data_IF_405599927333
#
_entry.id   IF_405599927333
#
_cell.length_a   1.000
_cell.length_b   1.000
_cell.length_c   1.000
_cell.angle_alpha   90.00
_cell.angle_beta   90.00
_cell.angle_gamma   90.00
#
_symmetry.space_group_name_H-M   'P 1'
#
loop_
_entity.id
_entity.type
_entity.pdbx_description
1 polymer ?
#
# COMPACT_ATOMS: atom_id res chain seq x y z
N UNK A 1 11.90 12.00 12.67
CA UNK A 1 10.81 12.52 11.87
C UNK A 1 10.06 10.86 12.62
N UNK A 2 8.61 10.69 12.41
CA UNK A 2 7.74 9.92 13.05
C UNK A 2 6.80 9.23 11.40
N UNK A 3 7.68 8.40 11.30
CA UNK A 3 7.16 7.47 9.73
C UNK A 3 5.85 6.60 10.40
N UNK A 4 4.76 6.37 9.65
CA UNK A 4 3.88 5.50 9.61
C UNK A 4 3.68 4.20 8.31
N UNK A 5 4.35 3.33 8.12
CA UNK A 5 4.48 2.60 7.28
C UNK A 5 3.54 1.62 6.58
N UNK A 6 2.48 1.75 5.57
CA UNK A 6 1.52 0.54 5.63
C UNK A 6 2.15 -0.70 4.77
N UNK A 7 2.28 -1.80 5.55
CA UNK A 7 3.02 -2.42 4.91
C UNK A 7 2.16 -4.05 5.16
N UNK A 8 2.45 -4.96 4.04
CA UNK A 8 2.04 -6.44 3.80
C UNK A 8 3.54 -7.35 4.76
N UNK A 9 3.60 -8.29 4.74
CA UNK A 9 4.73 -9.34 4.98
C UNK A 9 6.30 -9.19 4.13
N UNK A 10 5.72 -8.90 2.68
CA UNK A 10 6.27 -8.84 1.64
C UNK A 10 7.60 -7.50 1.90
N UNK A 11 6.61 -6.29 2.26
CA UNK A 11 7.35 -5.26 2.18
C UNK A 11 7.32 -4.34 3.29
N UNK A 12 7.26 -5.07 4.56
CA UNK A 12 7.72 -4.56 5.96
C UNK A 12 8.97 -4.21 6.12
N UNK A 13 10.14 -4.86 5.78
CA UNK A 13 11.60 -5.15 5.74
C UNK A 13 11.97 -3.56 4.91
N UNK A 14 11.33 -3.89 4.01
CA UNK A 14 11.97 -3.05 2.35
C UNK A 14 11.55 -1.33 2.97
N UNK A 15 10.26 -0.97 3.60
CA UNK A 15 9.81 -0.03 4.45
C UNK A 15 10.47 0.52 5.48
N UNK A 16 10.90 -0.39 6.21
CA UNK A 16 11.62 -0.02 7.48
C UNK A 16 13.32 0.17 6.92
N UNK A 17 14.12 -0.49 5.87
CA UNK A 17 15.05 0.36 5.23
C UNK A 17 15.38 1.42 4.80
N UNK A 18 14.13 1.73 3.57
CA UNK A 18 13.88 2.93 3.02
C UNK A 18 13.81 4.31 4.44
N UNK A 19 12.96 4.05 5.39
CA UNK A 19 12.98 4.58 6.18
C UNK A 19 14.35 5.49 6.77
N UNK A 20 15.09 4.06 7.39
CA UNK A 20 16.84 4.24 8.19
C UNK A 20 17.25 4.93 7.25
N UNK A 21 17.44 4.86 5.35
CA UNK A 21 18.31 5.56 4.48
C UNK A 21 17.86 6.94 4.75
N UNK A 22 16.83 6.87 4.99
CA UNK A 22 16.66 8.56 4.95
C UNK A 22 17.11 9.46 6.37
N UNK A 23 17.33 8.86 6.92
CA UNK A 23 17.52 9.05 8.29
C UNK A 23 17.85 7.88 9.82
N UNK A 24 18.58 7.74 10.64
CA UNK A 24 18.74 7.05 11.57
C UNK A 24 18.19 6.93 13.16
N UNK A 25 17.67 8.77 13.07
CA UNK A 25 16.90 9.26 13.57
C UNK A 25 15.30 9.20 13.67
N UNK A 26 14.92 8.52 12.59
CA UNK A 26 13.57 8.11 12.31
C UNK A 26 12.63 7.21 12.94
N UNK A 27 11.46 7.62 13.31
CA UNK A 27 10.63 6.36 14.09
C UNK A 27 9.59 5.65 13.32
N UNK A 28 9.35 4.37 13.13
CA UNK A 28 8.44 3.95 12.07
C UNK A 28 7.82 3.01 12.30
N UNK A 29 6.63 3.06 12.91
CA UNK A 29 5.86 2.08 13.16
C UNK A 29 5.13 1.68 12.15
N UNK A 30 5.24 -0.05 12.07
CA UNK A 30 4.63 -0.71 10.76
C UNK A 30 3.20 -0.41 11.27
N UNK A 31 2.33 -0.64 10.22
CA UNK A 31 0.47 -0.80 10.43
C UNK A 31 0.41 -1.68 9.48
N UNK A 32 -0.34 -2.39 9.77
CA UNK A 32 -0.87 -3.47 8.81
C UNK A 32 -2.40 -4.38 8.53
N UNK A 33 -2.68 -5.01 8.12
CA UNK A 33 -3.96 -5.72 8.18
C UNK A 33 -3.53 -6.99 8.43
N UNK A 34 -2.06 -7.62 8.41
CA UNK A 34 -1.19 -8.76 8.80
C UNK A 34 -1.44 -8.80 10.27
N UNK A 35 -2.06 -9.92 10.81
CA UNK A 35 -1.31 -9.99 11.88
C UNK A 35 0.32 -10.07 12.64
N UNK A 36 0.85 -10.75 11.60
CA UNK A 36 2.06 -11.15 12.04
C UNK A 36 3.04 -9.89 11.79
N UNK A 37 3.24 -9.12 11.28
CA UNK A 37 3.63 -7.70 10.71
C UNK A 37 3.45 -6.52 11.45
N UNK A 38 1.91 -6.25 11.87
CA UNK A 38 1.37 -5.26 12.70
C UNK A 38 1.86 -5.02 13.80
N UNK A 39 2.43 -3.80 14.02
CA UNK A 39 3.20 -2.92 15.30
C UNK A 39 2.33 -2.20 15.84
N UNK A 40 1.27 -1.62 14.95
CA UNK A 40 -0.09 -0.49 15.63
C UNK A 40 -0.74 -0.86 16.59
N UNK A 41 -1.17 -2.34 16.52
CA UNK A 41 -2.11 -2.38 16.99
C UNK A 41 -3.67 -2.70 15.97
N UNK A 42 -3.31 -1.62 15.04
CA UNK A 42 -4.69 -1.56 13.56
C UNK A 42 -5.44 -3.17 13.70
N UNK A 43 -4.67 -4.34 13.42
CA UNK A 43 -5.25 -5.19 13.59
C UNK A 43 -6.38 -5.91 14.75
N UNK A 44 -6.07 -5.36 15.76
CA UNK A 44 -6.60 -5.87 17.33
C UNK A 44 -7.96 -4.72 17.03
N UNK A 45 -7.49 -3.86 17.03
CA UNK A 45 -8.53 -2.77 17.01
C UNK A 45 -9.64 -2.61 15.89
N UNK A 46 -9.47 -3.39 14.98
CA UNK A 46 -10.20 -3.39 13.59
C UNK A 46 -11.29 -4.45 13.96
N UNK A 47 -10.87 -5.54 14.46
CA UNK A 47 -11.66 -6.74 14.80
C UNK A 47 -12.63 -6.54 16.00
N UNK A 48 -12.12 -5.45 17.20
CA UNK A 48 -12.95 -5.06 18.28
C UNK A 48 -14.45 -4.06 17.34
N UNK A 49 -13.92 -3.19 16.55
CA UNK A 49 -14.23 -2.62 15.95
C UNK A 49 -15.79 -2.56 15.36
N UNK A 50 -14.87 -4.36 14.36
CA UNK A 50 -15.98 -5.04 13.87
C UNK A 50 -16.72 -5.79 14.34
N UNK A 51 -17.12 -6.03 15.85
CA UNK A 51 -17.65 -6.61 16.68
C UNK A 51 -18.81 -5.51 17.38
N UNK A 52 -17.91 -4.67 17.69
CA UNK A 52 -18.98 -2.99 18.38
C UNK A 52 -19.88 -2.62 17.13
N UNK A 53 -19.55 -2.89 16.18
CA UNK A 53 -20.27 -2.09 14.69
C UNK A 53 -21.31 -3.51 14.07
N UNK A 54 -21.43 -4.41 14.07
CA UNK A 54 -21.92 -5.01 13.25
C UNK A 54 -23.47 -5.33 13.25
N UNK A 55 -24.03 -4.49 14.10
CA UNK A 55 -25.57 -4.20 13.93
C UNK A 55 -25.91 -3.03 13.81
N UNK A 56 -24.58 -2.35 13.56
CA UNK A 56 -25.04 -0.90 12.63
C UNK A 56 -25.45 -0.82 11.86
N UNK A 57 -26.25 0.19 10.86
CA UNK A 57 -26.68 0.59 9.84
C UNK A 57 -26.05 1.85 9.39
N UNK A 58 -24.82 1.74 8.10
CA UNK A 58 -23.99 2.73 7.84
C UNK A 58 -24.99 3.41 6.64
N UNK A 59 -25.13 4.70 6.58
CA UNK A 59 -25.51 5.59 5.15
C UNK A 59 -24.17 5.57 4.41
N UNK A 60 -24.23 5.49 3.13
CA UNK A 60 -23.13 5.52 1.94
C UNK A 60 -22.94 7.03 1.26
N UNK A 61 -21.59 7.21 1.79
CA UNK A 61 -21.15 8.42 1.13
C UNK A 61 -20.88 8.39 -0.65
N UNK A 62 -20.50 9.65 -1.57
CA UNK A 62 -19.80 8.98 -2.94
C UNK A 62 -18.64 8.60 -2.29
N UNK A 63 -17.75 9.23 -1.30
CA UNK A 63 -16.42 8.77 -1.19
C UNK A 63 -16.50 6.90 -0.81
N UNK A 64 -17.39 7.04 -0.30
CA UNK A 64 -17.28 5.50 0.40
C UNK A 64 -17.44 4.23 -0.79
N UNK A 65 -18.24 4.15 -1.44
CA UNK A 65 -18.71 4.14 -3.34
C UNK A 65 -17.69 4.14 -3.89
N UNK A 66 -17.08 4.77 -4.18
CA UNK A 66 -15.37 5.33 -4.91
C UNK A 66 -14.71 4.16 -4.02
N UNK A 67 -14.56 4.06 -2.81
CA UNK A 67 -13.13 3.34 -2.20
C UNK A 67 -13.49 1.63 -2.05
N UNK A 68 -15.21 1.54 -2.50
CA UNK A 68 -16.28 0.22 -2.23
C UNK A 68 -15.48 -0.54 -3.86
N UNK A 69 -16.44 0.11 -4.53
CA UNK A 69 -15.87 -0.26 -5.87
C UNK A 69 -14.15 -0.31 -6.59
N UNK A 70 -13.65 0.33 -6.11
CA UNK A 70 -11.71 0.31 -6.33
C UNK A 70 -11.24 -1.02 -5.65
N UNK A 71 -12.38 -1.40 -4.48
CA UNK A 71 -11.52 -2.60 -3.52
C UNK A 71 -12.00 -3.85 -4.35
N UNK A 72 -11.37 -4.67 -4.66
CA UNK A 72 -11.87 -6.24 -5.09
C UNK A 72 -12.44 -7.30 -4.19
N UNK A 73 -11.99 -6.47 -2.53
CA UNK A 73 -13.19 -7.26 -1.78
C UNK A 73 -14.19 -6.83 -1.56
N UNK A 74 -14.17 -5.28 -0.98
CA UNK A 74 -15.76 -5.03 -0.58
C UNK A 74 -16.62 -5.00 -1.63
N UNK A 75 -16.10 -4.70 -3.43
CA UNK A 75 -16.84 -5.12 -3.87
C UNK A 75 -17.73 -6.15 -4.55
N UNK A 76 -16.72 -7.38 -4.17
CA UNK A 76 -17.46 -8.83 -3.98
C UNK A 76 -18.18 -9.27 -2.95
N UNK A 77 -18.48 -8.03 -2.03
CA UNK A 77 -19.26 -8.55 -0.47
C UNK A 77 -20.48 -7.83 -0.87
N UNK A 78 -21.87 -8.25 0.25
CA UNK A 78 -22.62 -7.27 -0.27
C UNK A 78 -22.31 -5.37 0.49
N UNK A 79 -23.31 -4.97 0.33
CA UNK A 79 -23.08 -3.23 0.12
C UNK A 79 -23.01 -2.71 1.44
N UNK A 80 -23.62 -3.95 2.99
CA UNK A 80 -23.79 -3.31 4.41
C UNK A 80 -22.67 -3.80 4.54
N UNK A 81 -22.55 -4.98 4.38
CA UNK A 81 -20.98 -5.79 4.67
C UNK A 81 -19.69 -5.16 4.54
N UNK A 82 -20.07 -4.41 3.59
CA UNK A 82 -18.51 -3.63 2.98
C UNK A 82 -18.36 -2.43 3.72
N UNK A 83 -19.52 -1.74 3.87
CA UNK A 83 -19.62 -0.36 4.68
C UNK A 83 -19.27 -0.66 6.28
N UNK A 84 -19.71 -1.58 6.72
CA UNK A 84 -19.16 -2.23 7.87
C UNK A 84 -17.63 -2.43 8.40
N UNK A 85 -17.10 -3.35 7.29
CA UNK A 85 -15.58 -3.52 7.11
C UNK A 85 -15.07 -1.58 6.65
N UNK A 86 -15.45 -0.99 6.17
CA UNK A 86 -14.97 0.78 5.99
C UNK A 86 -14.90 1.30 6.92
N UNK A 87 -15.83 1.02 7.54
CA UNK A 87 -16.33 2.04 8.93
C UNK A 87 -15.26 1.78 10.05
N UNK A 88 -15.36 0.17 10.60
CA UNK A 88 -14.52 -0.44 11.64
C UNK A 88 -12.89 -0.15 11.06
N UNK A 89 -12.54 -0.12 9.77
CA UNK A 89 -11.15 0.16 9.76
C UNK A 89 -10.90 1.58 9.33
N UNK A 90 -11.76 2.33 9.32
CA UNK A 90 -11.54 3.82 9.14
C UNK A 90 -11.44 4.04 10.75
N UNK A 91 -11.95 3.62 11.94
CA UNK A 91 -12.34 3.78 13.06
C UNK A 91 -10.95 3.62 13.86
N UNK A 92 -10.47 2.16 13.29
CA UNK A 92 -9.49 1.50 13.68
C UNK A 92 -8.25 2.21 13.07
N UNK A 93 -7.85 2.95 11.82
CA UNK A 93 -7.01 3.70 11.61
C UNK A 93 -6.98 5.36 12.42
N UNK A 94 -8.43 5.83 12.45
CA UNK A 94 -8.41 7.40 13.36
C UNK A 94 -7.86 6.52 14.74
N UNK A 95 -7.93 5.78 15.10
CA UNK A 95 -7.00 5.32 16.38
C UNK A 95 -5.72 5.10 16.95
N UNK A 96 -5.13 4.78 15.40
CA UNK A 96 -3.67 4.80 15.27
C UNK A 96 -3.09 6.02 14.80
N UNK A 97 -3.92 6.65 14.40
CA UNK A 97 -3.14 7.84 14.09
C UNK A 97 -2.93 9.00 15.56
N UNK A 98 -4.13 8.62 15.93
CA UNK A 98 -4.70 9.85 17.45
C UNK A 98 -3.22 9.37 18.45
N UNK A 99 -3.40 7.90 18.13
CA UNK A 99 -2.06 7.36 19.36
C UNK A 99 -0.54 7.79 19.04
N UNK A 100 -0.42 7.87 17.54
CA UNK A 100 1.25 7.82 17.29
C UNK A 100 1.54 9.35 16.95
N UNK A 101 0.86 9.94 16.03
CA UNK A 101 0.82 11.27 16.03
C UNK A 101 1.75 11.25 14.68
N UNK A 102 1.85 10.65 13.35
CA UNK A 102 2.97 10.65 12.53
C UNK A 102 2.85 11.55 11.56
N UNK A 103 4.32 12.47 11.52
CA UNK A 103 4.85 13.16 10.68
C UNK A 103 4.42 12.94 8.83
N UNK A 104 4.58 11.33 8.63
CA UNK A 104 4.56 11.35 7.24
C UNK A 104 3.63 9.84 7.18
N UNK A 105 3.50 9.33 6.33
CA UNK A 105 2.73 8.33 5.60
C UNK A 105 3.53 7.38 4.96
N UNK A 106 4.13 6.36 4.95
CA UNK A 106 4.42 5.44 3.34
C UNK A 106 3.82 4.27 3.49
N UNK A 107 2.92 3.87 2.24
CA UNK A 107 2.48 2.34 2.09
C UNK A 107 3.05 1.97 0.65
N UNK A 108 3.39 0.60 0.58
CA UNK A 108 3.04 -0.23 -0.76
C UNK A 108 1.60 0.52 -1.35
N UNK A 109 2.05 0.14 -2.82
CA UNK A 109 0.56 0.17 -3.58
C UNK A 109 0.22 -0.76 -3.60
N UNK A 110 -1.19 -1.20 -2.99
CA UNK A 110 -1.61 -2.17 -3.43
C UNK A 110 -3.40 -2.06 -3.29
N UNK A 111 -4.00 -2.77 -4.07
CA UNK A 111 -5.46 -2.68 -4.28
C UNK A 111 -6.86 -2.75 -2.98
N UNK A 112 -5.91 -2.30 -1.85
CA UNK A 112 -6.56 -2.43 -0.78
C UNK A 112 -7.62 -0.92 -0.56
N UNK A 113 -8.72 -1.29 -0.08
CA UNK A 113 -9.57 -0.11 0.94
C UNK A 113 -9.09 0.22 1.85
N UNK A 114 -8.14 0.22 2.60
CA UNK A 114 -7.28 0.19 3.70
C UNK A 114 -6.42 1.32 3.36
N UNK A 115 -5.63 1.49 2.34
CA UNK A 115 -4.65 2.52 1.57
C UNK A 115 -5.63 3.62 1.36
N UNK A 116 -6.53 3.62 0.50
CA UNK A 116 -7.80 4.83 -0.16
C UNK A 116 -7.82 5.25 1.37
N UNK A 117 -8.53 4.48 2.53
CA UNK A 117 -8.51 5.40 3.85
C UNK A 117 -7.62 5.96 4.41
N UNK A 118 -6.26 5.27 4.50
CA UNK A 118 -4.90 6.01 4.87
C UNK A 118 -4.60 7.21 4.25
N UNK A 119 -4.88 7.13 2.64
CA UNK A 119 -5.26 8.59 2.01
C UNK A 119 -5.99 9.82 2.18
N UNK A 120 -7.12 9.04 3.06
CA UNK A 120 -8.06 9.96 3.13
C UNK A 120 -8.32 10.69 4.54
N UNK A 121 -7.64 10.00 5.48
CA UNK A 121 -6.99 10.44 6.64
C UNK A 121 -5.68 11.79 6.42
N UNK A 122 -4.91 11.07 6.16
CA UNK A 122 -3.64 11.40 6.01
C UNK A 122 -4.53 13.30 5.29
N UNK A 123 -4.66 13.15 4.23
CA UNK A 123 -5.36 14.12 3.55
C UNK A 123 -6.38 15.31 4.55
N UNK A 124 -7.22 14.63 5.76
CA UNK A 124 -7.62 15.30 6.25
C UNK A 124 -6.83 15.99 7.79
N UNK A 125 -5.70 15.26 7.85
CA UNK A 125 -4.84 15.73 9.22
C UNK A 125 -3.51 16.62 8.37
N UNK A 126 -3.16 16.66 6.87
CA UNK A 126 -2.36 17.65 6.55
C UNK A 126 -1.51 16.49 6.56
N UNK A 127 -0.93 15.45 7.28
CA UNK A 127 -0.09 14.41 6.76
C UNK A 127 0.60 14.16 5.63
N UNK A 128 1.44 13.97 5.05
CA UNK A 128 2.11 13.78 3.52
C UNK A 128 1.94 12.23 3.57
N UNK A 129 1.43 11.77 2.48
CA UNK A 129 1.10 10.28 1.98
C UNK A 129 2.26 10.09 1.11
N UNK A 130 3.21 9.20 0.77
CA UNK A 130 3.96 8.13 -0.33
C UNK A 130 3.25 6.99 -0.43
N UNK A 131 2.43 6.72 -1.38
CA UNK A 131 2.97 5.44 -2.55
C UNK A 131 3.64 4.99 -2.94
N UNK A 132 4.35 4.23 -2.73
CA UNK A 132 5.64 3.36 -3.30
C UNK A 132 5.24 1.94 -3.90
N UNK A 133 5.16 2.19 -5.33
CA UNK A 133 4.61 1.45 -6.45
C UNK A 133 6.11 0.82 -7.31
N UNK A 134 6.17 -0.44 -7.13
CA UNK A 134 7.17 -1.33 -7.79
C UNK A 134 7.11 -1.09 -9.40
N UNK A 135 7.85 -0.81 -9.98
CA UNK A 135 7.58 -0.72 -11.61
C UNK A 135 8.48 -2.13 -12.06
N UNK A 136 8.30 -2.44 -13.49
CA UNK A 136 8.58 -3.70 -13.94
C UNK A 136 10.17 -3.13 -14.40
N UNK A 137 10.92 -1.98 -14.34
CA UNK A 137 11.92 -1.27 -14.26
C UNK A 137 12.95 -1.30 -13.01
N UNK A 138 13.71 -2.15 -13.27
CA UNK A 138 14.28 -2.48 -12.26
C UNK A 138 15.83 -1.34 -11.74
N UNK A 139 15.92 -1.07 -10.81
CA UNK A 139 16.12 0.35 -9.98
C UNK A 139 15.17 1.41 -10.01
N UNK A 140 13.92 1.27 -10.23
CA UNK A 140 12.87 2.35 -10.61
C UNK A 140 11.74 2.38 -9.66
N UNK A 141 11.44 3.00 -9.09
CA UNK A 141 10.07 3.13 -8.66
C UNK A 141 8.63 3.95 -9.23
N UNK A 142 7.40 4.17 -9.14
CA UNK A 142 6.86 5.21 -8.70
C UNK A 142 6.08 5.56 -7.83
N UNK A 143 5.82 7.01 -7.43
CA UNK A 143 5.38 7.36 -6.26
C UNK A 143 3.96 7.72 -6.81
N UNK A 144 2.99 7.09 -6.14
CA UNK A 144 1.17 7.39 -6.46
C UNK A 144 0.16 6.83 -5.18
N UNK A 145 -0.50 7.59 -4.93
CA UNK A 145 -0.89 7.11 -3.62
C UNK A 145 -1.99 6.46 -4.55
N UNK A 146 -2.93 7.02 -5.48
CA UNK A 146 -4.15 6.21 -6.03
C UNK A 146 -4.17 5.73 -7.29
N UNK A 147 -2.93 5.65 -8.04
CA UNK A 147 -2.84 4.97 -9.59
C UNK A 147 -2.39 6.62 -10.31
N UNK A 148 -2.30 8.38 -9.61
CA UNK A 148 -2.20 9.13 -10.66
C UNK A 148 -0.73 9.49 -10.83
N UNK A 149 -0.66 9.97 -11.93
CA UNK A 149 0.78 10.27 -12.71
C UNK A 149 1.23 11.35 -11.94
N UNK A 150 2.51 11.30 -11.44
CA UNK A 150 2.75 12.67 -10.38
C UNK A 150 4.55 12.84 -11.49
N UNK A 151 4.53 13.93 -11.77
CA UNK A 151 6.00 14.52 -11.72
C UNK A 151 6.58 14.89 -10.96
N UNK A 152 7.79 13.76 -10.93
CA UNK A 152 8.57 14.40 -9.99
C UNK A 152 9.45 14.84 -10.49
N UNK A 153 10.18 14.89 -12.13
CA UNK A 153 11.76 15.68 -12.08
C UNK A 153 11.65 15.45 -14.01
N UNK A 154 12.56 16.44 -14.49
CA UNK A 154 12.61 15.96 -15.63
C UNK A 154 13.71 14.93 -15.57
N UNK A 155 13.42 13.99 -16.88
CA UNK A 155 14.37 12.71 -17.68
C UNK A 155 15.52 12.98 -18.01
N UNK A 156 16.76 13.15 -18.41
CA UNK A 156 17.75 13.52 -19.13
C UNK A 156 17.40 12.34 -20.34
N UNK A 157 17.71 12.57 -21.35
CA UNK A 157 16.92 11.32 -22.82
C UNK A 157 18.06 10.24 -22.37
N UNK A 158 19.14 10.56 -22.31
CA UNK A 158 20.64 9.50 -22.17
C UNK A 158 19.54 8.35 -21.09
N UNK A 159 19.15 9.22 -20.06
CA UNK A 159 18.28 7.51 -19.15
C UNK A 159 16.95 7.02 -19.93
N UNK A 160 16.52 7.63 -20.21
CA UNK A 160 15.36 7.15 -21.50
C UNK A 160 15.62 6.24 -22.29
N UNK A 161 16.91 6.66 -22.92
CA UNK A 161 17.42 5.42 -24.08
C UNK A 161 17.99 4.48 -23.04
N UNK A 162 18.95 4.49 -22.29
CA UNK A 162 19.18 3.64 -21.69
C UNK A 162 18.08 2.95 -20.81
N UNK A 163 17.26 2.95 -20.83
CA UNK A 163 15.54 2.25 -19.74
C UNK A 163 14.90 1.65 -20.81
N UNK A 164 15.14 2.10 -22.56
CA UNK A 164 14.54 1.84 -23.69
C UNK A 164 15.56 0.67 -24.12
N UNK A 165 16.57 0.37 -24.19
CA UNK A 165 17.55 -0.78 -24.41
C UNK A 165 17.75 -1.59 -24.04
N UNK A 166 17.34 -1.21 -22.27
CA UNK A 166 16.91 -2.32 -20.87
C UNK A 166 15.65 -2.89 -21.53
N UNK A 167 15.02 -2.53 -21.94
CA UNK A 167 13.43 -3.35 -22.06
C UNK A 167 13.30 -3.81 -23.26
N UNK A 168 13.91 -3.63 -24.06
CA UNK A 168 14.13 -4.26 -25.98
C UNK A 168 15.13 -5.08 -25.59
N UNK A 169 15.75 -5.54 -24.70
CA UNK A 169 16.56 -7.07 -24.24
C UNK A 169 15.82 -7.92 -24.21
N UNK A 170 15.73 -8.97 -25.20
CA UNK A 170 15.09 -9.93 -24.61
C UNK A 170 15.56 -10.74 -23.55
N UNK A 171 16.27 -10.99 -22.73
CA UNK A 171 17.22 -11.72 -21.71
C UNK A 171 16.51 -11.16 -20.66
N UNK A 172 15.94 -9.36 -20.61
CA UNK A 172 15.28 -8.43 -19.45
C UNK A 172 14.60 -8.94 -18.86
N UNK A 173 14.31 -9.35 -17.20
CA UNK A 173 13.21 -9.49 -16.39
C UNK A 173 13.60 -8.75 -15.40
N UNK A 174 12.21 -8.26 -15.39
CA UNK A 174 12.01 -7.50 -13.58
C UNK A 174 12.35 -8.37 -12.85
N UNK A 175 13.49 -7.81 -11.67
CA UNK A 175 13.47 -8.25 -10.29
C UNK A 175 13.09 -9.15 -9.67
N UNK A 176 11.62 -9.06 -9.20
CA UNK A 176 10.78 -9.64 -8.61
C UNK A 176 10.25 -11.03 -9.71
N UNK A 177 10.35 -11.07 -10.99
CA UNK A 177 10.19 -12.07 -11.98
C UNK A 177 11.10 -13.22 -12.29
N UNK A 178 12.35 -12.41 -11.56
CA UNK A 178 13.74 -13.10 -12.03
C UNK A 178 13.50 -14.61 -10.88
N UNK A 179 13.20 -14.43 -9.50
CA UNK A 179 12.47 -16.13 -9.10
C UNK A 179 11.90 -16.96 -9.36
N UNK A 180 10.93 -16.70 -10.09
CA UNK A 180 10.03 -17.66 -10.80
C UNK A 180 10.14 -18.27 -12.38
N UNK A 181 11.83 -17.52 -12.42
CA UNK A 181 11.79 -18.82 -13.63
C UNK A 181 12.24 -20.20 -13.49
N UNK A 182 10.92 -20.71 -13.46
CA UNK A 182 11.35 -22.06 -13.33
C UNK A 182 11.70 -22.94 -14.65
N UNK A 183 12.90 -23.28 -14.44
CA UNK A 183 14.12 -23.66 -15.81
C UNK A 183 12.76 -24.93 -16.47
N UNK A 184 12.70 -24.49 -17.62
CA UNK A 184 12.03 -25.41 -18.65
C UNK A 184 12.51 -26.94 -18.26
N UNK A 185 12.03 -27.67 -17.87
CA UNK A 185 12.06 -29.23 -17.62
C UNK A 185 11.73 -29.38 -18.59
N UNK A 186 12.52 -29.65 -19.90
CA UNK A 186 11.89 -30.30 -21.15
C UNK A 186 10.95 -31.82 -20.41
N UNK A 187 10.01 -31.42 -20.35
CA UNK A 187 9.32 -32.91 -21.11
C UNK A 187 8.89 -33.22 -22.44
N UNK A 188 9.90 -33.51 -23.22
CA UNK A 188 9.51 -33.92 -24.61
C UNK A 188 8.32 -34.91 -24.58
N UNK A 189 7.09 -35.30 -24.77
CA UNK A 189 6.46 -36.07 -24.83
C UNK A 189 6.85 -36.80 -25.98
N UNK A 190 8.30 -37.96 -25.78
CA UNK A 190 7.97 -38.85 -26.42
C UNK A 190 6.56 -39.76 -26.69
#
# INVERSE_FOLDING_TARGET
MKFLSHAGPWSDKYLQHIVKEISNDNENMILSAHKSVDRSGLWSIYYKQLDALKNNHFPSSPIDEDIIVRCRLLRSINKNDALLHLNAMKNAIIDVFDRYDPDIVLSETIDSYIMDLLYFECKSRGVPFVGLVTVFVNGYFRISARGEYNFIRDVPDEEVEKVLKLLEDKAYLPGFVKKDKVGTKKKIIT
#
